data_IF_017313131713
#
_entry.id   IF_017313131713
#
_cell.length_a   1.000
_cell.length_b   1.000
_cell.length_c   1.000
_cell.angle_alpha   90.00
_cell.angle_beta   90.00
_cell.angle_gamma   90.00
#
_symmetry.space_group_name_H-M   'P 1'
#
loop_
_entity.id
_entity.type
_entity.pdbx_description
1 polymer ?
#
# COMPACT_ATOMS: atom_id res chain seq x y z
N UNK A 1 -8.31 9.79 2.96
CA UNK A 1 -8.73 9.40 2.26
C UNK A 1 -9.33 7.81 3.18
N UNK A 2 -10.40 7.43 2.40
CA UNK A 2 -10.86 6.27 2.96
C UNK A 2 -10.75 5.07 1.67
N UNK A 3 -10.19 4.52 1.57
CA UNK A 3 -10.52 3.40 0.87
C UNK A 3 -11.19 2.52 1.10
N UNK A 4 -12.08 1.67 0.39
CA UNK A 4 -13.40 0.74 0.88
C UNK A 4 -13.23 -0.45 -0.40
N UNK A 5 -12.90 -1.51 -0.51
CA UNK A 5 -13.04 -2.91 -1.30
C UNK A 5 -14.44 -3.95 -0.51
N UNK A 6 -15.60 -3.63 -0.60
CA UNK A 6 -16.44 -4.49 -0.22
C UNK A 6 -16.51 -3.94 0.95
N UNK A 7 -16.68 -5.45 2.28
CA UNK A 7 -16.61 -4.30 3.86
C UNK A 7 -15.90 -3.44 4.22
N UNK A 8 -14.26 -4.00 3.57
CA UNK A 8 -13.21 -3.54 3.92
C UNK A 8 -12.54 -2.29 3.80
N UNK A 9 -12.67 -1.43 5.05
CA UNK A 9 -12.28 0.08 4.78
C UNK A 9 -11.28 0.43 5.55
N UNK A 10 -10.37 1.12 4.81
CA UNK A 10 -9.36 1.86 5.52
C UNK A 10 -9.11 3.21 5.44
N UNK A 11 -8.80 3.54 6.36
CA UNK A 11 -8.79 5.24 6.60
C UNK A 11 -7.19 5.62 6.65
N UNK A 12 -6.71 6.32 5.76
CA UNK A 12 -5.20 6.78 5.46
C UNK A 12 -4.98 8.05 5.26
N UNK A 13 -4.55 8.84 6.60
CA UNK A 13 -3.79 9.97 6.71
C UNK A 13 -2.00 9.99 6.07
N UNK A 14 -2.11 11.43 5.48
CA UNK A 14 -0.59 11.67 5.27
C UNK A 14 -0.34 12.68 6.40
N UNK A 15 0.99 13.59 6.47
CA UNK A 15 1.22 14.10 7.48
C UNK A 15 2.57 14.72 6.60
N UNK A 16 3.06 15.83 6.14
CA UNK A 16 4.25 16.44 6.16
C UNK A 16 4.70 17.16 7.53
N UNK A 17 5.48 17.02 7.94
CA UNK A 17 6.10 17.88 9.11
C UNK A 17 6.99 18.82 8.92
N UNK A 18 7.81 19.07 9.37
CA UNK A 18 9.21 20.02 8.83
C UNK A 18 10.44 19.55 8.08
N UNK A 19 11.39 20.26 7.73
CA UNK A 19 12.18 20.08 6.66
C UNK A 19 13.29 19.24 7.54
N UNK A 20 13.92 18.17 7.09
CA UNK A 20 15.08 17.94 7.69
C UNK A 20 16.35 17.61 6.75
N UNK A 21 16.43 17.98 6.40
CA UNK A 21 17.03 17.77 4.88
C UNK A 21 18.19 17.43 5.58
N UNK A 22 19.17 18.08 6.59
CA UNK A 22 20.48 17.41 7.19
C UNK A 22 20.86 16.19 7.38
N UNK A 23 19.71 15.48 7.51
CA UNK A 23 19.96 14.02 7.85
C UNK A 23 20.44 13.19 6.39
N UNK A 24 20.71 13.67 5.71
CA UNK A 24 20.85 12.42 4.63
C UNK A 24 19.97 11.40 4.14
N UNK A 25 18.54 11.75 4.47
CA UNK A 25 17.84 10.48 3.96
C UNK A 25 16.68 10.88 4.02
N UNK A 26 15.41 10.09 2.81
CA UNK A 26 14.16 10.72 3.31
C UNK A 26 13.69 10.20 4.51
N UNK A 27 12.74 11.26 5.37
CA UNK A 27 12.55 10.73 6.71
C UNK A 27 10.95 9.88 6.28
N UNK A 28 10.49 8.95 5.45
CA UNK A 28 9.64 8.62 5.70
C UNK A 28 9.03 7.16 6.56
N UNK A 29 8.05 7.40 7.32
CA UNK A 29 7.35 7.03 8.63
C UNK A 29 6.27 5.94 7.62
N UNK A 30 6.15 4.64 7.80
CA UNK A 30 4.60 3.88 7.38
C UNK A 30 4.33 3.33 8.73
N UNK A 31 3.07 3.62 8.94
CA UNK A 31 2.23 2.65 9.58
C UNK A 31 1.07 2.18 9.62
N UNK A 32 0.93 0.72 9.88
CA UNK A 32 -0.48 0.16 9.18
C UNK A 32 -1.05 -0.82 10.46
N UNK A 33 -2.22 -0.37 10.59
CA UNK A 33 -2.88 -0.69 12.09
C UNK A 33 -4.06 -1.09 11.98
N UNK A 34 -4.16 -2.50 12.44
CA UNK A 34 -5.13 -3.42 12.57
C UNK A 34 -5.82 -3.24 13.92
N UNK A 35 -7.20 -2.29 13.91
CA UNK A 35 -8.31 -2.02 14.99
C UNK A 35 -8.95 -3.47 15.22
N UNK A 36 -8.57 -4.15 16.72
CA UNK A 36 -9.62 -5.05 16.90
C UNK A 36 -10.91 -4.74 16.98
N UNK A 37 -11.29 -3.53 17.07
CA UNK A 37 -13.25 -3.41 16.45
C UNK A 37 -13.31 -3.47 14.77
N UNK A 38 -11.99 -3.80 14.03
CA UNK A 38 -12.64 -3.21 12.70
C UNK A 38 -12.96 -4.94 12.51
N UNK A 39 -12.70 -5.85 12.94
CA UNK A 39 -13.11 -7.49 13.02
C UNK A 39 -14.29 -8.01 14.31
N UNK A 40 -14.72 -6.61 14.80
CA UNK A 40 -16.20 -6.52 15.66
C UNK A 40 -15.39 -7.30 17.16
N UNK A 41 -14.34 -7.16 17.56
CA UNK A 41 -13.51 -7.89 18.43
C UNK A 41 -12.87 -7.05 20.03
N UNK A 42 -12.94 -7.57 21.08
CA UNK A 42 -12.40 -6.41 22.21
C UNK A 42 -11.28 -6.94 22.46
N UNK A 43 -9.77 -5.93 22.98
CA UNK A 43 -8.62 -6.06 23.01
C UNK A 43 -8.67 -7.63 24.22
N UNK A 44 -8.18 -8.91 24.13
CA UNK A 44 -8.05 -9.96 24.90
C UNK A 44 -7.52 -9.96 26.00
N UNK A 45 -6.51 -9.08 26.12
CA UNK A 45 -5.21 -8.94 27.56
C UNK A 45 -5.93 -8.34 28.70
N UNK A 46 -5.00 -8.67 29.62
CA UNK A 46 -5.83 -8.44 30.79
C UNK A 46 -6.21 -6.66 30.87
N UNK A 47 -5.59 -6.29 30.29
CA UNK A 47 -5.72 -4.35 30.02
C UNK A 47 -6.16 -4.21 29.32
N UNK A 48 -7.04 -4.48 28.49
CA UNK A 48 -7.90 -4.53 27.41
C UNK A 48 -7.42 -3.42 26.59
N UNK A 49 -6.67 -3.08 26.35
CA UNK A 49 -5.91 -2.41 25.49
C UNK A 49 -5.49 -3.00 23.57
N UNK A 50 -5.63 -2.24 22.74
CA UNK A 50 -4.50 -1.94 22.05
C UNK A 50 -3.17 -2.79 22.21
N UNK A 51 -2.55 -3.37 21.92
CA UNK A 51 -0.72 -3.53 22.43
C UNK A 51 0.17 -2.99 21.51
N UNK A 52 1.29 -3.27 21.38
CA UNK A 52 2.37 -3.23 20.56
C UNK A 52 1.87 -3.84 18.95
N UNK A 53 2.51 -3.33 18.09
CA UNK A 53 2.29 -3.88 16.82
C UNK A 53 2.36 -4.86 16.66
N UNK A 54 1.21 -5.72 16.10
CA UNK A 54 1.74 -7.52 15.58
C UNK A 54 2.92 -7.55 14.60
N UNK A 55 3.47 -8.32 14.18
CA UNK A 55 4.70 -9.23 12.88
C UNK A 55 3.94 -8.32 11.60
N UNK A 56 2.63 -9.05 11.47
CA UNK A 56 2.06 -8.56 10.46
C UNK A 56 1.87 -7.30 10.12
N UNK A 57 1.06 -6.47 11.36
CA UNK A 57 1.01 -4.90 10.90
C UNK A 57 2.85 -4.29 10.83
N UNK A 58 4.06 -4.80 11.32
CA UNK A 58 5.18 -3.70 11.12
C UNK A 58 5.30 -4.49 9.78
N UNK A 59 5.42 -5.86 9.04
CA UNK A 59 5.43 -6.18 7.86
C UNK A 59 4.81 -5.43 6.62
N UNK A 60 3.43 -5.28 6.79
CA UNK A 60 2.29 -4.93 6.06
C UNK A 60 2.90 -3.33 5.97
N UNK A 61 3.49 -2.68 7.17
CA UNK A 61 3.20 -1.06 6.81
C UNK A 61 5.29 -0.95 5.57
N UNK A 62 6.18 -2.05 6.14
CA UNK A 62 7.38 -2.15 5.32
C UNK A 62 6.85 -2.69 3.57
N UNK A 63 5.44 -3.20 3.37
CA UNK A 63 4.96 -3.24 1.93
C UNK A 63 4.65 -2.30 1.85
N UNK A 64 3.95 -1.36 2.05
CA UNK A 64 3.83 0.16 2.25
C UNK A 64 4.97 0.98 1.73
N UNK A 65 5.56 1.33 2.36
CA UNK A 65 6.73 1.95 2.65
C UNK A 65 7.27 1.34 0.63
N UNK A 66 8.10 0.17 0.40
CA UNK A 66 8.90 0.29 0.05
C UNK A 66 8.34 0.63 -1.38
N UNK A 67 7.20 0.42 -2.13
CA UNK A 67 6.95 1.27 -3.55
C UNK A 67 6.57 2.44 -3.37
N UNK A 68 6.35 3.16 -1.69
CA UNK A 68 5.90 4.47 -2.53
C UNK A 68 7.31 5.73 -1.98
N UNK A 69 8.66 4.79 -1.24
CA UNK A 69 9.24 5.91 -1.01
C UNK A 69 10.50 5.97 -2.51
N UNK A 70 10.49 5.12 -3.63
CA UNK A 70 11.15 5.77 -4.90
C UNK A 70 10.46 6.45 -5.73
N UNK A 71 9.33 6.83 -5.24
CA UNK A 71 8.33 8.01 -6.05
C UNK A 71 8.50 9.19 -5.40
N UNK A 72 9.19 9.14 -4.71
CA UNK A 72 9.97 10.89 -3.75
C UNK A 72 10.76 11.38 -4.47
N UNK A 73 11.19 12.33 -4.99
CA UNK A 73 12.61 12.93 -5.55
C UNK A 73 13.56 12.96 -5.10
N UNK A 74 14.83 12.88 -5.00
CA UNK A 74 16.27 12.54 -4.47
C UNK A 74 16.07 14.02 -4.10
N UNK A 75 16.50 14.12 -2.51
CA UNK A 75 17.09 14.91 -1.58
C UNK A 75 15.78 15.81 -1.07
N UNK A 76 14.76 15.21 -1.89
CA UNK A 76 13.45 15.68 -0.29
C UNK A 76 13.46 15.26 0.67
N UNK A 77 13.58 16.70 1.41
CA UNK A 77 14.08 16.42 2.90
C UNK A 77 13.02 16.52 4.35
N UNK A 78 11.57 16.70 3.53
CA UNK A 78 10.40 16.96 4.94
C UNK A 78 10.77 15.57 5.35
N UNK A 79 10.30 15.44 6.54
CA UNK A 79 9.10 14.05 7.25
C UNK A 79 8.06 14.27 6.96
N UNK A 80 7.55 13.08 6.28
CA UNK A 80 6.15 12.26 5.95
C UNK A 80 6.08 11.03 6.69
N UNK A 81 4.77 10.97 7.04
CA UNK A 81 4.05 10.18 7.94
C UNK A 81 3.06 9.82 7.51
N UNK A 82 2.78 8.40 7.14
CA UNK A 82 1.93 7.66 6.32
C UNK A 82 1.35 6.96 7.38
N UNK A 83 -0.49 6.84 7.82
CA UNK A 83 -0.87 5.85 9.01
C UNK A 83 -2.10 5.53 8.07
N UNK A 84 -2.16 4.13 8.30
CA UNK A 84 -3.17 3.44 7.76
C UNK A 84 -4.07 2.33 8.46
N UNK A 85 -5.00 3.03 9.00
CA UNK A 85 -5.90 2.34 10.13
C UNK A 85 -7.06 1.87 9.47
N UNK A 86 -7.14 0.43 9.77
CA UNK A 86 -7.95 -0.51 9.15
C UNK A 86 -9.02 -0.33 10.34
N UNK A 87 -10.80 0.40 9.60
CA UNK A 87 -12.03 0.42 10.54
C UNK A 87 -12.69 -0.73 10.70
N UNK A 88 -12.62 -1.31 9.17
CA UNK A 88 -13.51 -2.94 9.43
C UNK A 88 -13.06 -3.51 8.20
N UNK A 89 -13.11 -5.00 8.47
CA UNK A 89 -12.51 -5.68 7.75
C UNK A 89 -13.52 -7.14 7.41
N UNK A 90 -13.54 -7.59 6.47
CA UNK A 90 -13.76 -8.89 6.09
C UNK A 90 -13.03 -9.92 6.38
N UNK A 91 -13.79 -10.98 6.89
CA UNK A 91 -13.57 -12.14 7.66
C UNK A 91 -12.54 -12.87 6.76
N UNK A 92 -12.73 -12.83 4.97
CA UNK A 92 -12.16 -13.60 3.92
C UNK A 92 -11.08 -12.47 2.98
N UNK A 93 -10.93 -11.16 3.53
CA UNK A 93 -10.23 -9.93 2.80
C UNK A 93 -8.97 -10.04 3.53
N UNK A 94 -7.78 -9.34 2.96
CA UNK A 94 -6.73 -8.50 2.95
C UNK A 94 -6.55 -7.03 2.87
N UNK A 95 -5.86 -6.36 4.10
CA UNK A 95 -6.47 -5.17 3.81
C UNK A 95 -5.17 -4.61 2.91
N UNK A 96 -4.28 -5.19 2.87
CA UNK A 96 -2.76 -5.17 2.26
C UNK A 96 -2.96 -4.08 1.13
N UNK A 97 -3.34 -4.66 0.18
CA UNK A 97 -3.72 -4.23 -1.53
C UNK A 97 -4.02 -2.48 -1.47
N UNK A 98 -5.48 -2.34 -0.35
CA UNK A 98 -6.40 -1.24 -0.42
C UNK A 98 -5.43 -0.03 0.26
N UNK A 99 -4.58 -1.29 1.47
CA UNK A 99 -3.89 0.29 2.46
C UNK A 99 -3.05 0.71 1.32
N UNK A 100 -2.05 0.27 0.10
CA UNK A 100 -0.85 0.72 -0.58
C UNK A 100 -2.00 1.82 -1.72
N UNK A 101 -3.20 0.94 -1.83
CA UNK A 101 -3.57 2.25 -3.12
C UNK A 101 -4.40 3.67 -2.66
N UNK A 102 -4.97 3.48 -0.85
CA UNK A 102 -4.85 4.49 -0.43
C UNK A 102 -4.02 5.11 0.17
N UNK A 103 -3.18 4.92 0.74
CA UNK A 103 -1.87 6.03 0.76
C UNK A 103 -1.34 6.19 -0.36
N UNK A 104 -1.43 5.98 -1.58
CA UNK A 104 -1.39 6.51 -2.82
C UNK A 104 -2.32 7.81 -3.53
N UNK A 105 -3.32 7.50 -2.99
CA UNK A 105 -4.58 8.04 -2.96
C UNK A 105 -4.31 9.65 -2.33
N UNK A 106 -4.12 9.33 -0.86
CA UNK A 106 -3.75 10.15 0.14
C UNK A 106 -3.05 11.11 -0.03
N UNK A 107 -1.60 10.14 -0.80
CA UNK A 107 -0.38 11.64 -1.15
C UNK A 107 -0.38 12.28 -2.60
N UNK A 108 -0.84 11.71 -3.63
CA UNK A 108 -1.80 12.48 -4.82
C UNK A 108 -2.74 13.88 -4.01
N UNK A 109 -3.37 13.25 -2.99
CA UNK A 109 -3.86 14.41 -2.60
C UNK A 109 -3.74 15.59 -1.35
N UNK A 110 -2.33 15.42 -1.29
CA UNK A 110 -1.28 15.91 0.06
C UNK A 110 -0.70 16.99 -0.71
N UNK A 111 -0.54 17.50 -2.20
CA UNK A 111 -0.02 18.55 -2.16
C UNK A 111 1.58 18.12 -2.49
N UNK A 112 2.32 17.00 -2.11
CA UNK A 112 3.59 16.62 -1.54
C UNK A 112 4.11 16.13 -2.73
N UNK A 113 5.41 16.02 -3.51
CA UNK A 113 6.09 15.92 -4.54
C UNK A 113 6.24 14.17 -5.02
N UNK A 114 4.84 13.68 -4.78
CA UNK A 114 4.75 12.15 -4.95
C UNK A 114 4.81 11.86 -6.06
N UNK A 115 5.51 10.99 -7.43
CA UNK A 115 5.46 10.64 -8.63
C UNK A 115 4.28 9.81 -9.08
N UNK A 116 3.71 9.38 -8.40
CA UNK A 116 2.87 8.68 -8.43
C UNK A 116 1.90 9.01 -9.68
N UNK A 117 0.39 8.18 -9.55
CA UNK A 117 -0.57 7.07 -9.08
C UNK A 117 0.51 5.88 -9.00
N UNK A 118 0.10 5.37 -7.71
CA UNK A 118 0.52 3.81 -7.71
C UNK A 118 -0.72 2.74 -7.26
N UNK A 119 -0.25 1.77 -7.39
CA UNK A 119 -1.33 1.08 -7.26
C UNK A 119 -0.77 -0.58 -6.95
N UNK A 120 -1.75 -1.32 -6.24
CA UNK A 120 -1.14 -2.70 -6.09
C UNK A 120 -2.24 -3.82 -6.08
N UNK A 121 -1.89 -5.02 -6.45
CA UNK A 121 -2.82 -6.24 -6.79
C UNK A 121 -1.84 -7.26 -5.64
N UNK A 122 -2.94 -8.19 -5.55
CA UNK A 122 -2.30 -9.64 -5.00
C UNK A 122 -3.07 -10.57 -6.37
N UNK A 123 -2.27 -11.29 -6.41
CA UNK A 123 -1.83 -12.79 -6.88
C UNK A 123 -2.02 -13.99 -6.51
N UNK A 124 -2.91 -14.59 -6.65
CA UNK A 124 -2.84 -16.19 -6.51
C UNK A 124 -3.05 -17.19 -7.73
N UNK A 125 -2.39 -18.29 -7.94
CA UNK A 125 -2.34 -19.18 -8.75
C UNK A 125 -3.18 -20.43 -8.08
N UNK A 126 -4.37 -20.76 -8.45
CA UNK A 126 -5.03 -21.75 -8.63
C UNK A 126 -5.38 -22.57 -9.60
N UNK A 127 -5.24 -23.66 -10.01
CA UNK A 127 -5.98 -24.88 -10.74
C UNK A 127 -5.54 -23.94 -12.26
N UNK A 128 -4.16 -23.84 -12.25
CA UNK A 128 -3.50 -23.32 -13.44
C UNK A 128 -3.81 -22.03 -13.95
N UNK A 129 -4.13 -21.20 -13.01
CA UNK A 129 -5.25 -19.81 -12.92
C UNK A 129 -4.84 -18.73 -12.15
N UNK A 130 -4.83 -17.63 -12.94
CA UNK A 130 -4.33 -16.24 -11.96
C UNK A 130 -5.48 -15.91 -11.52
N UNK A 131 -5.49 -15.53 -10.16
CA UNK A 131 -6.96 -15.37 -9.31
C UNK A 131 -6.24 -14.03 -9.36
N UNK A 132 -7.24 -12.60 -9.17
CA UNK A 132 -6.67 -11.02 -8.74
C UNK A 132 -7.36 -11.22 -6.92
N UNK A 133 -6.99 -10.78 -6.19
CA UNK A 133 -6.75 -10.66 -4.70
C UNK A 133 -7.74 -11.78 -4.14
N UNK A 134 -7.25 -12.84 -4.43
CA UNK A 134 -8.02 -14.06 -4.04
C UNK A 134 -7.79 -14.20 -2.70
N UNK A 135 -9.28 -14.24 -1.55
CA UNK A 135 -9.28 -14.40 -0.34
C UNK A 135 -8.21 -15.35 0.82
N UNK A 136 -9.00 -15.03 1.59
CA UNK A 136 -7.86 -16.42 2.97
C UNK A 136 -8.17 -18.06 2.48
N UNK A 137 -8.99 -18.25 1.99
CA UNK A 137 -9.66 -19.60 1.86
C UNK A 137 -9.17 -19.36 0.61
N UNK A 138 -9.44 -19.17 -0.40
CA UNK A 138 -8.24 -19.53 -1.98
C UNK A 138 -7.11 -19.65 -1.76
N UNK A 139 -6.24 -18.64 -0.80
CA UNK A 139 -4.65 -18.85 -0.73
C UNK A 139 -4.46 -19.42 -0.13
N UNK A 140 -4.81 -20.82 0.59
CA UNK A 140 -4.79 -22.02 1.24
C UNK A 140 -4.48 -22.93 0.09
N UNK A 141 -5.05 -23.08 -1.27
CA UNK A 141 -5.04 -23.79 -1.97
C UNK A 141 -4.05 -23.01 -3.30
N UNK A 142 -3.84 -22.05 -2.98
CA UNK A 142 -2.89 -21.32 -4.34
C UNK A 142 -1.82 -21.75 -4.03
N UNK A 143 -0.45 -21.99 -5.04
CA UNK A 143 0.45 -22.00 -5.30
C UNK A 143 1.46 -20.81 -5.46
N UNK A 144 0.34 -19.59 -5.44
CA UNK A 144 1.61 -18.13 -5.54
C UNK A 144 0.40 -17.73 -4.34
N UNK A 145 1.11 -16.45 -3.66
CA UNK A 145 1.03 -15.29 -2.94
C UNK A 145 1.48 -14.59 -3.27
N UNK A 146 1.65 -13.49 -4.26
CA UNK A 146 2.18 -12.45 -4.74
C UNK A 146 1.61 -11.50 -4.49
N UNK A 147 2.08 -10.50 -3.74
CA UNK A 147 1.73 -8.87 -4.12
C UNK A 147 2.71 -8.17 -4.86
N UNK A 148 2.06 -7.33 -5.79
CA UNK A 148 2.79 -6.07 -7.03
C UNK A 148 1.82 -4.93 -6.95
N UNK A 149 2.99 -4.00 -6.55
CA UNK A 149 2.71 -2.56 -6.90
C UNK A 149 3.55 -1.81 -8.11
N UNK A 150 2.86 -1.31 -8.88
CA UNK A 150 3.51 -0.23 -9.70
C UNK A 150 2.62 0.86 -9.69
N UNK A 151 2.65 1.60 -10.61
CA UNK A 151 2.41 2.42 -11.71
C UNK A 151 1.72 1.71 -13.14
N UNK A 152 1.23 2.58 -14.07
CA UNK A 152 0.82 1.97 -15.72
C UNK A 152 1.56 1.43 -16.20
N UNK A 153 3.14 2.07 -16.10
CA UNK A 153 4.38 1.50 -16.95
C UNK A 153 5.08 1.06 -16.22
N UNK A 154 5.57 0.74 -15.23
CA UNK A 154 6.48 0.01 -13.81
C UNK A 154 5.92 -0.63 -13.29
N UNK A 155 7.32 -1.64 -12.17
CA UNK A 155 6.43 -2.05 -11.30
C UNK A 155 7.10 -1.46 -10.50
N UNK A 156 7.29 -1.50 -9.07
CA UNK A 156 7.92 -0.82 -8.06
C UNK A 156 8.34 -1.85 -7.28
N UNK A 157 7.62 -2.85 -6.91
CA UNK A 157 7.14 -3.63 -5.86
C UNK A 157 6.96 -4.86 -6.48
N UNK A 158 7.47 -6.13 -6.06
CA UNK A 158 7.31 -7.78 -6.30
C UNK A 158 7.56 -8.40 -4.62
N UNK A 159 6.74 -8.84 -3.71
CA UNK A 159 7.34 -9.60 -2.93
C UNK A 159 5.60 -11.30 -3.03
N UNK A 160 7.34 -12.16 -3.26
CA UNK A 160 6.13 -13.60 -3.49
C UNK A 160 6.51 -15.08 -2.31
N UNK A 161 5.14 -15.54 -1.89
CA UNK A 161 5.75 -16.95 -1.98
C UNK A 161 5.06 -17.56 -2.66
N UNK A 162 6.34 -18.71 -3.47
CA UNK A 162 5.39 -19.42 -4.55
C UNK A 162 5.74 -20.86 -4.55
N UNK A 163 5.12 -22.21 -4.56
CA UNK A 163 5.67 -23.64 -4.18
C UNK A 163 5.96 -23.95 -6.06
N UNK A 164 7.18 -23.85 -6.78
CA UNK A 164 7.87 -24.62 -7.46
C UNK A 164 6.72 -24.11 -8.66
N UNK A 165 6.58 -22.96 -8.69
CA UNK A 165 6.10 -22.18 -9.84
C UNK A 165 7.47 -21.79 -11.10
N UNK A 166 7.13 -22.05 -12.34
CA UNK A 166 8.22 -21.48 -13.40
C UNK A 166 8.49 -20.14 -13.19
N UNK A 167 9.24 -19.45 -13.96
CA UNK A 167 9.88 -18.31 -14.23
C UNK A 167 8.87 -17.74 -15.23
N UNK A 168 8.29 -18.60 -16.42
CA UNK A 168 7.21 -17.91 -17.19
C UNK A 168 5.90 -17.85 -16.35
N UNK A 169 5.55 -18.80 -15.03
CA UNK A 169 4.15 -18.54 -14.68
C UNK A 169 3.99 -17.00 -13.76
N UNK A 170 5.66 -16.81 -12.97
CA UNK A 170 5.84 -15.60 -12.28
C UNK A 170 5.78 -14.54 -13.07
N UNK A 171 6.34 -14.51 -14.33
CA UNK A 171 6.31 -13.38 -14.99
C UNK A 171 4.87 -12.72 -15.46
N UNK A 172 4.13 -14.15 -15.90
CA UNK A 172 2.75 -13.96 -16.25
C UNK A 172 1.84 -13.27 -14.89
N UNK A 173 2.48 -13.95 -13.65
CA UNK A 173 1.11 -13.24 -12.68
C UNK A 173 1.83 -11.45 -12.66
N UNK A 174 3.14 -11.49 -12.79
CA UNK A 174 3.27 -9.56 -12.85
C UNK A 174 2.90 -8.56 -13.50
N UNK A 175 2.57 -9.33 -14.96
CA UNK A 175 1.64 -8.98 -16.15
C UNK A 175 0.15 -9.08 -16.08
N UNK A 176 0.12 -9.70 -15.22
CA UNK A 176 -1.74 -9.86 -14.72
C UNK A 176 -2.04 -8.87 -13.55
N UNK A 177 -1.43 -9.16 -12.99
CA UNK A 177 -1.13 -7.88 -11.68
C UNK A 177 -0.96 -6.71 -12.19
N UNK A 178 -0.47 -6.48 -13.31
CA UNK A 178 -0.11 -4.85 -13.96
C UNK A 178 -1.00 -4.33 -14.76
N UNK A 179 -1.58 -5.55 -15.63
CA UNK A 179 -2.87 -5.59 -16.15
C UNK A 179 -4.65 -4.82 -15.42
N UNK A 180 -4.21 -5.64 -14.57
CA UNK A 180 -5.44 -5.56 -12.93
C UNK A 180 -5.41 -4.25 -11.87
N UNK A 181 -4.77 -3.84 -12.21
CA UNK A 181 -4.38 -2.42 -11.11
C UNK A 181 -4.58 -1.16 -11.30
N UNK A 182 -5.00 -1.46 -13.38
CA UNK A 182 -5.28 -0.28 -14.42
C UNK A 182 -6.64 0.61 -13.89
N UNK A 183 -7.66 -0.22 -13.44
CA UNK A 183 -8.84 0.39 -12.92
C UNK A 183 -8.82 1.58 -11.12
N UNK A 184 -7.81 0.68 -10.68
CA UNK A 184 -7.41 1.69 -9.56
C UNK A 184 -6.82 2.86 -9.20
N UNK A 185 -5.70 2.58 -10.37
CA UNK A 185 -5.00 4.02 -11.19
C UNK A 185 -5.95 4.84 -11.72
N UNK A 186 -6.78 4.37 -12.45
CA UNK A 186 -7.49 5.19 -12.91
C UNK A 186 -8.64 6.18 -12.45
N UNK A 187 -9.30 5.81 -11.12
CA UNK A 187 -10.02 5.74 -9.53
C UNK A 187 -8.86 6.94 -8.72
N UNK A 188 -8.02 6.42 -8.71
CA UNK A 188 -7.33 7.90 -7.94
C UNK A 188 -6.78 8.73 -8.75
N UNK A 189 -6.58 8.94 -10.31
CA UNK A 189 -6.60 9.96 -11.36
C UNK A 189 -7.81 10.92 -11.39
N UNK A 190 -8.94 10.18 -11.40
CA UNK A 190 -10.53 10.83 -11.21
C UNK A 190 -10.67 11.50 -9.96
N UNK A 191 -10.11 10.75 -8.81
CA UNK A 191 -10.40 11.21 -7.66
C UNK A 191 -9.63 12.64 -7.71
N UNK A 192 -8.30 12.97 -7.63
CA UNK A 192 -7.40 13.50 -8.09
C UNK A 192 -7.76 14.77 -8.53
N UNK A 193 -8.15 14.47 -10.05
CA UNK A 193 -8.85 15.61 -11.01
C UNK A 193 -9.96 16.67 -10.06
N UNK A 194 -10.79 15.73 -9.52
CA UNK A 194 -11.73 16.25 -8.74
C UNK A 194 -11.40 17.45 -7.03
N UNK A 195 -10.40 16.85 -7.46
CA UNK A 195 -9.96 18.11 -5.88
C UNK A 195 -9.20 19.51 -6.23
N UNK A 196 -8.92 20.46 -5.83
CA UNK A 196 -8.39 21.85 -5.38
C UNK A 196 -7.05 21.10 -4.63
N UNK A 197 -5.66 20.85 -5.09
CA UNK A 197 -4.63 20.68 -4.78
C UNK A 197 -3.75 21.95 -4.85
N UNK A 198 -2.96 22.23 -3.66
CA UNK A 198 -2.08 22.83 -3.61
C UNK A 198 -0.88 22.50 -3.32
N UNK A 199 0.16 22.39 -4.66
CA UNK A 199 0.71 21.60 -4.55
C UNK A 199 2.27 22.63 -3.05
N UNK A 200 2.78 21.78 -2.37
CA UNK A 200 4.00 22.10 -1.47
C UNK A 200 5.24 22.53 -2.04
N UNK A 201 5.52 23.45 -1.64
CA UNK A 201 7.19 24.08 -1.73
C UNK A 201 8.16 23.25 -0.96
N UNK A 202 8.82 22.77 -2.35
CA UNK A 202 10.12 22.11 -1.68
C UNK A 202 11.66 23.06 -2.23
N UNK A 203 12.84 22.73 -1.11
CA UNK A 203 13.66 22.61 -1.88
C UNK A 203 14.68 21.43 -2.37
N UNK A 204 14.86 20.98 -3.10
CA UNK A 204 16.03 19.97 -3.85
C UNK A 204 17.33 21.05 -3.75
N UNK A 205 18.21 19.82 -2.87
CA UNK A 205 19.16 20.22 -2.55
C UNK A 205 20.26 19.16 -3.44
N UNK A 206 20.68 20.04 -4.50
CA UNK A 206 21.71 18.92 -5.45
C UNK A 206 22.59 18.69 -5.11
N UNK A 207 23.01 17.22 -5.07
CA UNK A 207 23.78 16.65 -4.05
C UNK A 207 25.27 17.16 -4.81
N UNK A 208 25.93 17.48 -4.73
CA UNK A 208 27.48 17.86 -5.13
C UNK A 208 28.39 17.01 -5.53
#
# INVERSE_FOLDING_TARGET
VIASSGDTKVLVTVVAGQDKSDQGFFPLTVNYIEKFYASGKIPGSFFRREGRPSEKEVLTSRLIDRPIRPLFPKGFGREVQIICTVLSMDKNDDADAISIIGASAALQLSGLPFQGPLSAAKVGFIDGNYVLNPSLAELNESSLNMMVAGSQDAIFMVESEANELSEDQMLGAILFAQAEMKPSLELIEELVSQASISPIEYETKEED
#
